data_IF_760052109656
#
_entry.id   IF_760052109656
#
_cell.length_a   1.000
_cell.length_b   1.000
_cell.length_c   1.000
_cell.angle_alpha   90.00
_cell.angle_beta   90.00
_cell.angle_gamma   90.00
#
_symmetry.space_group_name_H-M   'P 1'
#
loop_
_entity.id
_entity.type
_entity.pdbx_description
1 polymer ?
#
# COMPACT_ATOMS: atom_id res chain seq x y z
N UNK A 1 -22.35 23.61 9.08
CA UNK A 1 -23.40 22.59 9.26
C UNK A 1 -22.89 21.48 9.24
N UNK A 2 -23.03 20.68 10.68
CA UNK A 2 -22.45 19.59 11.33
C UNK A 2 -23.41 18.44 10.54
N UNK A 3 -22.72 18.04 9.54
CA UNK A 3 -23.33 16.40 9.33
C UNK A 3 -23.52 15.74 10.12
N UNK A 4 -24.68 15.30 10.45
CA UNK A 4 -24.63 14.50 11.31
C UNK A 4 -24.14 12.72 11.65
N UNK A 5 -23.41 12.32 12.53
CA UNK A 5 -22.81 11.17 12.75
C UNK A 5 -23.63 10.32 12.52
N UNK A 6 -23.34 9.66 11.22
CA UNK A 6 -24.37 8.07 11.21
C UNK A 6 -23.97 7.08 12.20
N UNK A 7 -24.48 7.12 13.16
CA UNK A 7 -23.92 5.49 13.50
C UNK A 7 -24.23 4.63 12.40
N UNK A 8 -23.52 3.37 12.31
CA UNK A 8 -23.70 2.26 11.81
C UNK A 8 -24.79 1.84 12.07
N UNK A 9 -25.57 1.28 11.58
CA UNK A 9 -27.35 0.70 11.59
C UNK A 9 -26.66 -1.12 11.75
N UNK A 10 -27.90 -1.56 12.27
CA UNK A 10 -27.48 -3.49 12.41
C UNK A 10 -27.64 -3.60 10.73
N UNK A 11 -27.90 -2.61 9.84
CA UNK A 11 -28.36 -2.87 8.53
C UNK A 11 -26.90 -2.77 7.52
N UNK A 12 -26.24 -1.84 8.01
CA UNK A 12 -24.60 -1.84 7.58
C UNK A 12 -24.14 -2.98 8.00
N UNK A 13 -23.99 -3.32 9.06
CA UNK A 13 -23.17 -4.66 9.35
C UNK A 13 -23.78 -6.20 9.19
N UNK A 14 -24.96 -6.07 8.90
CA UNK A 14 -25.96 -7.36 8.39
C UNK A 14 -25.39 -7.15 6.78
N UNK A 15 -25.66 -6.21 5.41
CA UNK A 15 -24.74 -5.94 4.37
C UNK A 15 -23.28 -6.37 4.44
N UNK A 16 -22.36 -6.09 4.95
CA UNK A 16 -20.87 -6.19 4.97
C UNK A 16 -20.77 -8.01 5.15
N UNK A 17 -21.55 -8.58 6.51
CA UNK A 17 -21.67 -9.93 6.75
C UNK A 17 -21.72 -10.87 5.20
N UNK A 18 -22.94 -10.25 4.51
CA UNK A 18 -23.59 -11.25 3.35
C UNK A 18 -22.67 -10.87 2.39
N UNK A 19 -21.70 -9.66 2.35
CA UNK A 19 -21.01 -9.75 1.49
C UNK A 19 -19.60 -10.52 1.36
N UNK A 20 -19.27 -10.35 2.85
CA UNK A 20 -17.71 -11.38 3.05
C UNK A 20 -18.19 -12.62 2.89
N UNK A 21 -19.65 -13.33 3.75
CA UNK A 21 -19.78 -14.53 2.57
C UNK A 21 -19.93 -14.65 1.63
N UNK A 22 -20.58 -14.35 1.04
CA UNK A 22 -20.34 -14.35 -0.60
C UNK A 22 -19.21 -14.45 -1.46
N UNK A 23 -18.20 -13.93 -0.51
CA UNK A 23 -16.78 -13.69 -1.22
C UNK A 23 -16.00 -15.06 -0.45
N UNK A 24 -16.59 -15.25 0.76
CA UNK A 24 -15.95 -16.65 1.33
C UNK A 24 -16.64 -17.75 0.27
N UNK A 25 -17.83 -17.93 -0.14
CA UNK A 25 -18.27 -18.78 -1.16
C UNK A 25 -17.55 -18.77 -2.15
N UNK A 26 -17.37 -17.70 -2.91
CA UNK A 26 -16.50 -17.95 -4.35
C UNK A 26 -14.55 -17.95 -3.85
N UNK A 27 -14.56 -17.65 -2.88
CA UNK A 27 -12.96 -18.04 -2.71
C UNK A 27 -12.93 -20.22 -2.37
N UNK A 28 -13.74 -21.11 -2.06
CA UNK A 28 -14.15 -22.26 -1.69
C UNK A 28 -14.55 -22.83 -3.11
N UNK A 29 -15.13 -22.13 -3.89
CA UNK A 29 -15.49 -22.90 -5.40
C UNK A 29 -14.69 -22.75 -6.46
N UNK A 30 -13.98 -24.42 -6.88
CA UNK A 30 -13.15 -24.68 -7.99
C UNK A 30 -13.41 -23.16 -8.84
N UNK A 31 -12.21 -22.76 -9.22
CA UNK A 31 -11.79 -21.67 -10.53
C UNK A 31 -12.65 -20.28 -9.91
N UNK A 32 -13.45 -20.15 -8.54
CA UNK A 32 -13.94 -18.98 -8.05
C UNK A 32 -12.84 -18.04 -7.95
N UNK A 33 -11.75 -18.24 -7.15
CA UNK A 33 -10.87 -17.00 -6.90
C UNK A 33 -10.23 -16.07 -8.65
N UNK A 34 -9.72 -17.25 -9.57
CA UNK A 34 -10.12 -16.68 -10.89
C UNK A 34 -11.31 -16.16 -11.99
N UNK A 35 -11.84 -16.42 -11.50
CA UNK A 35 -13.21 -15.85 -11.66
C UNK A 35 -13.47 -14.33 -11.34
N UNK A 36 -13.11 -13.98 -10.33
CA UNK A 36 -13.29 -12.95 -9.14
C UNK A 36 -12.36 -11.82 -9.64
N UNK A 37 -11.12 -12.88 -10.22
CA UNK A 37 -9.90 -11.80 -10.33
C UNK A 37 -10.33 -11.54 -12.00
N UNK A 38 -10.80 -12.31 -12.59
CA UNK A 38 -10.76 -11.50 -14.57
C UNK A 38 -11.92 -10.90 -14.07
N UNK A 39 -13.42 -10.82 -13.60
CA UNK A 39 -14.23 -10.17 -13.52
C UNK A 39 -13.94 -8.60 -12.73
N UNK A 40 -13.29 -8.68 -11.29
CA UNK A 40 -12.70 -7.35 -11.03
C UNK A 40 -11.60 -6.62 -12.24
N UNK A 41 -11.02 -7.93 -12.60
CA UNK A 41 -9.79 -6.72 -13.72
C UNK A 41 -10.47 -6.43 -15.28
N UNK A 42 -11.60 -6.89 -15.76
CA UNK A 42 -12.24 -6.86 -16.63
C UNK A 42 -13.50 -5.60 -16.79
N UNK A 43 -14.32 -5.48 -15.89
CA UNK A 43 -15.31 -5.04 -15.18
C UNK A 43 -15.26 -3.40 -14.51
N UNK A 44 -14.59 -3.69 -13.71
CA UNK A 44 -14.23 -2.68 -12.80
C UNK A 44 -13.14 -1.69 -13.91
N UNK A 45 -13.72 -0.62 -13.78
CA UNK A 45 -12.76 1.05 -14.59
C UNK A 45 -12.01 1.48 -13.10
N UNK A 46 -11.82 0.11 -12.40
CA UNK A 46 -10.89 0.28 -11.10
C UNK A 46 -9.50 0.74 -11.36
N UNK A 47 -8.66 0.41 -12.53
CA UNK A 47 -7.64 1.07 -12.45
C UNK A 47 -7.11 2.37 -13.33
N UNK A 48 -8.35 2.50 -13.60
CA UNK A 48 -8.12 4.30 -13.94
C UNK A 48 -8.49 5.39 -12.77
N UNK A 49 -8.88 4.22 -11.57
CA UNK A 49 -9.14 5.24 -10.11
C UNK A 49 -7.72 5.19 -9.76
N UNK A 50 -7.27 3.99 -9.90
CA UNK A 50 -5.79 3.66 -9.22
C UNK A 50 -4.78 4.59 -9.69
N UNK A 51 -4.52 5.02 -11.07
CA UNK A 51 -3.82 5.72 -11.66
C UNK A 51 -3.79 7.17 -11.09
N UNK A 52 -5.25 6.84 -11.29
CA UNK A 52 -5.64 8.64 -10.38
C UNK A 52 -5.52 8.71 -9.27
N UNK A 53 -5.42 7.82 -8.46
CA UNK A 53 -4.78 8.11 -6.69
C UNK A 53 -3.50 7.75 -6.57
N UNK A 54 -2.73 7.35 -7.69
CA UNK A 54 -1.11 7.35 -7.27
C UNK A 54 -0.65 8.56 -8.23
N UNK A 55 -0.97 9.57 -9.25
CA UNK A 55 -0.73 10.60 -9.98
C UNK A 55 -0.57 11.89 -8.23
N UNK A 56 -1.90 11.28 -7.75
CA UNK A 56 -1.71 12.90 -6.37
C UNK A 56 -1.17 11.48 -5.52
N UNK A 57 -0.71 10.72 -4.96
CA UNK A 57 -0.04 10.21 -3.26
C UNK A 57 1.47 10.06 -3.81
N UNK A 58 1.94 9.74 -4.93
CA UNK A 58 3.37 9.73 -5.51
C UNK A 58 4.35 11.06 -5.29
N UNK A 59 3.46 12.34 -5.52
CA UNK A 59 4.41 13.29 -5.07
C UNK A 59 4.80 13.79 -3.75
N UNK A 60 3.50 13.21 -2.60
CA UNK A 60 4.00 13.30 -1.77
C UNK A 60 4.84 12.17 -0.78
N UNK A 61 4.96 11.29 -1.21
CA UNK A 61 5.90 9.77 -1.06
C UNK A 61 6.97 10.49 -1.50
N UNK A 62 7.60 11.30 -2.58
CA UNK A 62 8.73 11.92 -3.06
C UNK A 62 8.94 12.96 -1.94
N UNK A 63 8.48 13.64 -1.16
CA UNK A 63 8.77 14.86 -0.88
C UNK A 63 8.86 14.65 1.02
N UNK A 64 8.13 13.50 0.71
CA UNK A 64 8.42 12.43 2.40
C UNK A 64 9.89 11.83 2.71
N UNK A 65 10.03 11.63 1.32
CA UNK A 65 11.45 10.52 1.25
C UNK A 65 12.51 11.99 1.16
N UNK A 66 12.73 12.74 0.54
CA UNK A 66 13.63 14.05 0.52
C UNK A 66 13.48 14.70 2.17
N UNK A 67 12.49 15.13 2.49
CA UNK A 67 12.08 16.17 3.96
C UNK A 67 12.38 15.06 4.61
N UNK A 68 11.99 14.13 4.85
CA UNK A 68 12.26 13.15 6.37
C UNK A 68 12.80 12.51 6.16
N UNK A 69 13.11 11.82 5.12
CA UNK A 69 14.37 10.77 5.35
C UNK A 69 15.77 11.24 4.75
N UNK A 70 15.79 12.68 3.81
CA UNK A 70 17.17 12.99 3.69
C UNK A 70 17.71 12.30 2.52
N UNK A 71 16.67 11.91 1.78
CA UNK A 71 16.99 11.11 0.38
C UNK A 71 17.22 11.98 -1.01
N UNK A 72 18.22 11.92 -1.57
CA UNK A 72 18.39 12.41 -2.77
C UNK A 72 17.95 11.17 -3.77
N UNK A 73 17.16 10.97 -4.35
CA UNK A 73 16.76 10.38 -4.99
C UNK A 73 17.36 10.29 -6.60
N UNK A 74 18.00 11.36 -6.96
CA UNK A 74 18.95 10.91 -8.58
C UNK A 74 19.75 9.67 -7.99
N UNK A 75 19.92 9.31 -9.50
CA UNK A 75 20.79 8.04 -9.54
C UNK A 75 20.56 6.51 -8.54
N UNK A 76 19.61 6.73 -7.71
CA UNK A 76 19.38 6.05 -6.78
C UNK A 76 18.75 4.37 -7.22
N UNK A 77 18.50 3.45 -6.41
CA UNK A 77 18.00 2.24 -7.06
C UNK A 77 16.38 2.06 -6.25
N UNK A 78 15.37 2.29 -6.97
CA UNK A 78 13.83 2.57 -5.75
C UNK A 78 13.59 0.93 -6.30
N UNK A 79 13.18 0.05 -4.93
CA UNK A 79 12.37 -1.22 -5.28
C UNK A 79 11.30 -0.72 -5.24
N UNK A 80 9.93 -0.75 -5.60
CA UNK A 80 8.63 -1.04 -5.41
C UNK A 80 7.84 -2.56 -5.49
N UNK A 81 7.33 -2.84 -4.56
CA UNK A 81 7.25 -4.27 -3.83
C UNK A 81 4.99 -3.87 -4.13
N UNK A 82 4.83 -4.87 -4.83
CA UNK A 82 3.57 -5.14 -5.32
C UNK A 82 2.95 -3.80 -5.88
N UNK A 83 3.33 -2.86 -6.92
CA UNK A 83 3.25 -2.32 -7.80
C UNK A 83 1.58 -1.98 -8.04
N UNK A 84 1.01 -3.42 -8.40
CA UNK A 84 -0.23 -3.19 -9.09
C UNK A 84 -0.34 -3.48 -10.54
N UNK A 85 -1.24 -3.62 -11.96
CA UNK A 85 -0.72 -3.75 -12.66
C UNK A 85 -0.97 -2.98 -13.95
N UNK A 86 -0.78 -1.59 -13.25
CA UNK A 86 -0.56 0.19 -13.74
C UNK A 86 0.91 0.07 -13.67
N UNK A 87 1.16 0.60 -15.29
CA UNK A 87 2.98 0.75 -15.10
C UNK A 87 3.19 2.11 -14.78
N UNK A 88 2.78 2.84 -13.63
CA UNK A 88 2.93 4.15 -13.20
C UNK A 88 4.22 3.79 -12.22
N UNK A 89 4.43 2.99 -10.88
CA UNK A 89 5.56 3.27 -10.81
C UNK A 89 6.90 2.84 -11.50
N UNK A 90 7.08 1.92 -12.35
CA UNK A 90 8.91 2.44 -13.26
C UNK A 90 8.23 3.70 -13.65
N UNK A 91 7.43 4.46 -14.16
CA UNK A 91 7.51 5.70 -15.06
C UNK A 91 8.02 6.78 -13.66
N UNK A 92 7.09 6.64 -12.46
CA UNK A 92 7.52 7.57 -11.52
C UNK A 92 8.88 7.63 -11.08
N UNK A 93 9.30 6.19 -10.69
CA UNK A 93 10.66 5.52 -10.49
C UNK A 93 12.15 6.44 -10.70
N UNK A 94 11.72 5.88 -12.39
CA UNK A 94 12.66 6.70 -13.68
C UNK A 94 12.26 8.18 -13.67
N UNK A 95 11.50 8.88 -13.40
CA UNK A 95 11.24 10.05 -13.37
C UNK A 95 12.04 10.75 -12.28
N UNK A 96 12.36 10.10 -11.23
CA UNK A 96 12.78 10.79 -9.66
C UNK A 96 13.99 10.17 -9.78
N UNK A 97 14.78 9.38 -10.40
CA UNK A 97 16.24 8.50 -9.73
C UNK A 97 16.97 8.42 -10.94
N UNK A 98 16.35 8.54 -12.43
CA UNK A 98 17.16 8.45 -13.81
C UNK A 98 16.69 6.76 -14.04
N UNK A 99 16.27 5.89 -13.45
CA UNK A 99 16.45 4.63 -13.17
C UNK A 99 15.14 4.16 -13.21
N UNK A 100 14.69 3.38 -13.54
CA UNK A 100 13.46 2.54 -13.37
C UNK A 100 13.25 1.59 -12.15
N UNK A 101 14.12 1.46 -11.75
CA UNK A 101 14.01 0.58 -10.82
C UNK A 101 13.76 -0.75 -9.92
N UNK A 102 13.28 -1.35 -9.29
CA UNK A 102 13.13 -2.69 -9.37
C UNK A 102 11.63 -2.83 -9.04
N UNK A 103 11.09 -3.46 -9.85
CA UNK A 103 9.70 -4.11 -9.26
C UNK A 103 9.29 -5.77 -8.96
N UNK A 104 9.06 -6.13 -7.96
CA UNK A 104 8.44 -7.31 -7.15
C UNK A 104 7.23 -7.60 -7.13
N UNK A 105 6.56 -8.65 -7.36
CA UNK A 105 4.61 -8.69 -7.86
C UNK A 105 4.20 -10.09 -7.59
N UNK A 106 3.68 -10.48 -7.04
CA UNK A 106 2.69 -12.33 -7.09
C UNK A 106 1.88 -12.25 -8.08
N UNK A 107 1.12 -10.79 -8.62
CA UNK A 107 0.28 -11.00 -9.60
C UNK A 107 0.90 -11.20 -11.33
N UNK A 108 2.01 -10.77 -11.71
CA UNK A 108 2.44 -10.49 -12.45
C UNK A 108 2.84 -9.53 -12.99
N UNK A 109 3.56 -8.84 -14.39
CA UNK A 109 3.75 -7.32 -15.12
C UNK A 109 2.40 -6.93 -15.05
N UNK A 110 3.18 -5.56 -15.69
CA UNK A 110 2.18 -4.00 -15.43
C UNK A 110 1.36 -4.79 -17.22
N UNK A 111 0.13 -4.42 -17.08
CA UNK A 111 -0.76 -4.40 -18.53
C UNK A 111 -0.61 -3.23 -19.16
N UNK A 112 -0.37 -3.36 -20.47
CA UNK A 112 -0.37 -2.64 -21.60
C UNK A 112 -1.64 -1.80 -21.95
N UNK A 113 -2.97 -2.14 -21.67
CA UNK A 113 -3.83 -1.65 -21.31
C UNK A 113 -3.93 -0.22 -20.86
N UNK A 114 -3.11 -0.22 -19.66
CA UNK A 114 -3.29 1.16 -19.17
C UNK A 114 -1.87 1.71 -19.03
N UNK A 115 -0.89 1.39 -20.11
CA UNK A 115 0.36 2.22 -20.73
C UNK A 115 0.19 4.09 -20.88
N UNK A 116 -0.65 4.34 -22.28
CA UNK A 116 -1.09 5.79 -21.97
C UNK A 116 -1.77 6.57 -21.16
N UNK A 117 -2.74 5.75 -20.01
CA UNK A 117 -3.11 6.26 -19.12
C UNK A 117 -2.23 6.89 -18.18
N UNK A 118 -1.36 5.94 -18.13
CA UNK A 118 -0.25 6.02 -16.81
C UNK A 118 0.70 7.48 -17.26
N UNK A 119 1.01 6.99 -18.49
CA UNK A 119 2.60 8.08 -19.12
C UNK A 119 1.43 9.32 -18.67
N UNK A 120 0.02 9.82 -19.33
CA UNK A 120 -0.65 10.73 -19.50
C UNK A 120 -0.45 11.26 -17.35
N UNK A 121 -0.82 10.51 -16.55
CA UNK A 121 -0.66 10.77 -15.29
C UNK A 121 0.60 11.40 -14.69
N UNK A 122 1.63 11.09 -15.38
CA UNK A 122 2.62 11.10 -14.67
C UNK A 122 3.32 12.49 -15.36
N UNK A 123 2.95 12.27 -16.40
CA UNK A 123 3.33 14.04 -17.01
C UNK A 123 2.48 14.96 -16.35
N UNK A 124 1.20 15.15 -15.88
CA UNK A 124 0.50 15.61 -15.41
C UNK A 124 0.18 15.68 -13.98
N UNK A 125 1.63 15.09 -13.59
CA UNK A 125 1.68 14.70 -11.62
C UNK A 125 2.41 16.08 -11.57
N UNK A 126 1.91 16.37 -10.12
CA UNK A 126 3.57 17.34 -9.25
C UNK A 126 4.49 17.23 -9.69
N UNK A 127 4.81 16.02 -10.16
CA UNK A 127 6.33 14.77 -10.24
C UNK A 127 6.85 15.50 -11.32
N UNK A 128 6.14 15.63 -12.02
CA UNK A 128 6.66 16.35 -13.66
C UNK A 128 7.05 17.51 -13.02
N UNK A 129 6.31 18.90 -12.42
CA UNK A 129 6.30 19.69 -12.37
C UNK A 129 7.08 20.24 -11.19
N UNK A 130 8.02 19.19 -10.27
CA UNK A 130 8.40 20.48 -9.09
C UNK A 130 9.98 19.88 -9.77
N UNK A 131 10.42 20.35 -10.81
CA UNK A 131 11.72 20.83 -11.28
C UNK A 131 13.31 19.85 -10.64
N UNK A 132 12.35 18.64 -10.30
CA UNK A 132 13.07 17.36 -10.27
C UNK A 132 13.31 16.44 -11.60
N UNK A 133 12.38 16.93 -12.64
CA UNK A 133 12.42 16.05 -14.10
C UNK A 133 13.28 16.82 -15.04
N UNK A 134 14.40 16.05 -15.31
CA UNK A 134 15.11 16.12 -15.94
C UNK A 134 14.30 16.31 -17.10
N UNK A 135 14.38 17.25 -18.07
CA UNK A 135 14.03 17.51 -19.02
C UNK A 135 13.95 15.83 -20.00
N UNK A 136 15.08 15.28 -19.74
CA UNK A 136 15.20 14.26 -21.08
C UNK A 136 14.56 13.17 -20.84
N UNK A 137 14.40 13.07 -19.47
CA UNK A 137 13.73 11.64 -18.50
C UNK A 137 12.10 12.17 -18.90
N UNK A 138 11.78 13.62 -18.90
CA UNK A 138 10.41 13.73 -18.92
C UNK A 138 9.58 13.73 -20.78
N UNK A 139 10.91 14.01 -21.38
CA UNK A 139 10.73 13.69 -23.23
C UNK A 139 10.26 12.41 -23.06
N UNK A 140 11.72 11.39 -22.33
CA UNK A 140 11.70 10.11 -22.88
C UNK A 140 10.35 9.55 -22.16
N UNK A 141 9.58 10.19 -21.14
CA UNK A 141 8.49 9.11 -20.43
C UNK A 141 7.50 9.38 -21.47
N UNK A 142 7.30 11.07 -22.36
CA UNK A 142 6.31 11.31 -23.33
C UNK A 142 6.18 10.57 -23.92
N UNK A 143 7.02 10.13 -24.85
CA UNK A 143 7.12 9.32 -26.18
C UNK A 143 6.70 7.39 -25.78
N UNK A 144 6.27 7.23 -24.46
CA UNK A 144 5.98 5.97 -24.22
C UNK A 144 4.50 6.17 -24.48
N UNK A 145 3.59 6.90 -25.12
CA UNK A 145 2.29 7.05 -24.42
C UNK A 145 1.33 5.75 -25.49
N UNK A 146 1.87 5.70 -26.71
CA UNK A 146 1.72 4.49 -27.31
C UNK A 146 2.81 2.81 -27.28
N UNK A 147 3.24 3.02 -26.26
CA UNK A 147 3.98 1.94 -26.01
C UNK A 147 3.25 0.90 -25.39
N UNK A 148 3.87 -0.62 -25.48
CA UNK A 148 3.32 -1.71 -24.28
C UNK A 148 4.18 -1.76 -23.36
N UNK A 149 3.81 -2.31 -22.23
CA UNK A 149 4.20 -2.55 -20.73
C UNK A 149 5.91 -2.90 -21.10
N UNK A 150 5.94 -3.52 -21.85
CA UNK A 150 7.35 -4.77 -21.86
C UNK A 150 8.12 -3.43 -22.74
N UNK A 151 7.86 -2.04 -23.68
CA UNK A 151 8.64 -1.22 -23.68
C UNK A 151 8.92 -0.36 -22.84
N UNK A 152 7.84 -0.07 -22.16
CA UNK A 152 7.89 1.47 -20.64
C UNK A 152 8.72 0.78 -20.04
N UNK A 153 9.17 -0.69 -19.75
CA UNK A 153 9.76 -1.45 -18.87
C UNK A 153 11.56 -1.01 -19.20
N UNK A 154 11.60 -1.45 -20.21
CA UNK A 154 13.14 -1.28 -21.17
C UNK A 154 13.34 -0.28 -21.61
N UNK A 155 12.47 0.91 -21.50
CA UNK A 155 12.85 2.09 -22.11
C UNK A 155 13.38 3.02 -20.88
N UNK A 156 12.46 2.75 -19.44
CA UNK A 156 13.16 2.99 -17.94
C UNK A 156 14.10 2.04 -17.33
N UNK A 157 14.38 1.09 -18.21
CA UNK A 157 15.21 0.64 -17.35
C UNK A 157 15.11 -0.23 -15.90
N UNK A 158 14.16 -0.75 -16.09
CA UNK A 158 13.00 -1.27 -14.80
C UNK A 158 13.18 -2.86 -14.75
N UNK A 159 13.96 -3.48 -14.30
CA UNK A 159 13.68 -4.98 -13.55
C UNK A 159 12.45 -5.35 -12.97
N UNK A 160 12.13 -6.30 -13.01
CA UNK A 160 10.84 -6.76 -12.83
C UNK A 160 11.04 -8.58 -12.27
N UNK A 161 10.56 -8.85 -11.30
CA UNK A 161 10.45 -9.96 -10.62
C UNK A 161 9.33 -10.66 -10.17
N UNK A 162 8.45 -11.31 -11.02
CA UNK A 162 7.10 -11.87 -10.71
C UNK A 162 6.67 -13.15 -10.33
N UNK A 163 5.35 -13.38 -9.43
CA UNK A 163 5.69 -14.54 -8.60
C UNK A 163 6.54 -14.78 -7.62
N UNK A 164 6.93 -13.94 -7.11
CA UNK A 164 8.19 -13.73 -5.71
C UNK A 164 7.36 -14.06 -4.22
N UNK A 165 8.10 -14.91 -3.79
CA UNK A 165 7.52 -14.96 -2.46
C UNK A 165 8.28 -13.67 -1.47
N UNK A 166 7.52 -13.43 -1.00
CA UNK A 166 7.76 -12.24 0.00
C UNK A 166 9.07 -12.28 1.11
N UNK A 167 8.68 -13.74 1.61
CA UNK A 167 10.23 -13.99 2.04
C UNK A 167 11.26 -14.26 1.80
N UNK A 168 11.85 -14.43 0.52
CA UNK A 168 12.58 -15.13 -0.33
C UNK A 168 12.86 -14.20 -1.65
N UNK A 169 13.11 -12.93 -1.58
CA UNK A 169 13.61 -11.89 -3.06
C UNK A 169 14.48 -12.08 -4.14
N UNK A 170 14.39 -12.59 -4.78
CA UNK A 170 15.45 -12.62 -5.74
C UNK A 170 16.10 -11.52 -6.33
N UNK A 171 16.37 -10.64 -4.85
CA UNK A 171 17.67 -9.28 -4.92
C UNK A 171 18.43 -9.50 -3.82
N UNK A 172 20.12 -8.85 -4.58
CA UNK A 172 21.17 -9.19 -3.97
C UNK A 172 20.95 -8.32 -2.49
N UNK A 173 22.10 -8.88 -1.56
CA UNK A 173 21.91 -8.02 -0.60
C UNK A 173 22.17 -6.90 -0.92
N UNK A 174 22.22 -5.57 0.01
CA UNK A 174 22.56 -4.43 0.18
C UNK A 174 22.16 -3.88 -1.30
N UNK A 175 21.48 -3.98 -2.39
CA UNK A 175 21.59 -3.72 -3.73
C UNK A 175 20.56 -2.61 -3.94
N UNK A 176 20.07 -2.13 -3.13
CA UNK A 176 18.17 -1.01 -2.73
C UNK A 176 19.03 -0.30 -2.15
N UNK A 177 18.61 1.44 -2.54
CA UNK A 177 17.83 2.47 -1.94
C UNK A 177 16.91 3.00 -1.09
N UNK A 178 15.86 2.42 -1.71
CA UNK A 178 14.77 2.77 -1.51
C UNK A 178 14.05 1.77 -1.31
N UNK A 179 13.31 0.84 -0.81
CA UNK A 179 12.03 0.31 -0.22
C UNK A 179 10.69 0.85 -0.44
N UNK A 180 9.44 0.76 -1.24
CA UNK A 180 8.36 1.40 -1.03
C UNK A 180 7.45 0.43 -1.26
N UNK A 181 6.35 0.35 -0.58
CA UNK A 181 5.07 -0.52 -0.69
C UNK A 181 3.94 0.51 -0.43
N UNK A 182 2.23 0.38 -1.16
CA UNK A 182 1.49 0.97 -0.86
C UNK A 182 -0.08 0.39 -0.78
N UNK A 183 -0.10 -0.15 0.51
CA UNK A 183 -1.61 -0.81 0.60
C UNK A 183 -0.87 -2.56 0.56
N UNK A 184 -0.24 -2.94 1.17
CA UNK A 184 0.22 -4.61 0.75
C UNK A 184 0.76 -5.29 1.75
N UNK A 185 1.27 -4.77 2.70
CA UNK A 185 1.74 -5.27 3.67
C UNK A 185 0.46 -5.85 4.81
N UNK A 186 -0.64 -4.93 4.98
CA UNK A 186 -1.79 -6.03 5.69
C UNK A 186 -2.70 -6.64 4.89
N UNK A 187 -2.14 -7.52 3.76
CA UNK A 187 -2.23 -8.46 3.15
C UNK A 187 -1.64 -9.57 3.74
N UNK A 188 -0.22 -9.69 4.63
CA UNK A 188 0.53 -10.30 4.57
C UNK A 188 -0.04 -10.80 6.03
N UNK A 189 0.23 -12.49 5.95
CA UNK A 189 -0.15 -13.28 7.45
C UNK A 189 1.34 -12.65 8.24
N UNK A 190 1.33 -12.39 9.50
CA UNK A 190 2.42 -11.77 10.77
C UNK A 190 3.68 -12.29 10.27
N UNK A 191 3.44 -13.69 10.31
CA UNK A 191 4.65 -14.47 9.92
C UNK A 191 5.23 -14.05 8.57
N UNK A 192 4.72 -13.94 7.45
CA UNK A 192 4.93 -13.74 6.38
C UNK A 192 5.82 -12.33 6.08
N UNK A 193 4.50 -11.42 6.62
CA UNK A 193 5.30 -10.23 7.55
C UNK A 193 6.80 -10.06 7.86
N UNK A 194 6.50 -10.55 9.20
CA UNK A 194 8.09 -10.68 9.51
C UNK A 194 9.46 -11.25 8.69
N UNK A 195 9.03 -12.37 7.88
CA UNK A 195 10.17 -12.57 6.75
C UNK A 195 10.21 -11.82 5.71
N UNK A 196 9.12 -11.01 5.50
CA UNK A 196 9.30 -10.21 4.20
C UNK A 196 10.04 -9.27 4.72
N UNK A 197 9.93 -8.35 5.90
CA UNK A 197 10.44 -7.08 7.03
C UNK A 197 11.93 -7.93 6.57
N UNK A 198 12.69 -8.79 7.18
CA UNK A 198 13.76 -9.33 7.07
C UNK A 198 14.54 -9.37 5.52
N UNK A 199 13.94 -9.98 4.51
CA UNK A 199 14.08 -9.59 3.35
C UNK A 199 14.47 -8.24 3.03
N UNK A 200 13.70 -7.39 3.41
CA UNK A 200 13.83 -5.85 3.15
C UNK A 200 14.63 -5.71 3.41
N UNK A 201 15.43 -6.20 4.98
CA UNK A 201 16.67 -5.43 5.39
C UNK A 201 17.59 -5.77 4.62
N UNK A 202 17.94 -7.74 4.16
CA UNK A 202 18.99 -7.89 3.63
C UNK A 202 19.20 -7.05 2.64
N UNK A 203 18.14 -6.66 1.24
CA UNK A 203 18.44 -6.09 0.43
C UNK A 203 18.88 -4.84 0.80
N UNK A 204 18.14 -4.23 1.90
CA UNK A 204 18.71 -2.38 1.49
C UNK A 204 19.81 -2.13 1.60
N UNK A 205 20.27 -1.17 1.44
CA UNK A 205 21.84 -0.97 1.46
C UNK A 205 22.34 -0.25 3.38
N UNK A 206 23.09 -0.24 3.91
CA UNK A 206 23.03 0.27 4.68
C UNK A 206 22.71 2.39 4.86
N UNK A 207 22.00 2.19 5.54
CA UNK A 207 21.40 4.17 5.25
C UNK A 207 20.18 4.40 4.59
N UNK A 208 19.73 2.93 4.16
CA UNK A 208 18.59 3.08 3.05
C UNK A 208 17.44 2.92 3.33
N UNK A 209 16.28 3.38 3.05
CA UNK A 209 15.25 3.41 3.61
C UNK A 209 13.90 2.26 3.50
N UNK A 210 13.54 1.68 4.29
CA UNK A 210 11.91 1.23 4.19
C UNK A 210 10.74 2.51 4.39
N UNK A 211 9.71 2.44 3.31
CA UNK A 211 8.80 2.78 2.94
C UNK A 211 7.58 2.26 2.89
N UNK A 212 6.58 2.22 4.02
CA UNK A 212 5.47 1.11 3.36
C UNK A 212 4.03 2.36 4.26
N UNK A 213 3.27 1.95 3.52
CA UNK A 213 1.92 2.64 3.56
C UNK A 213 0.96 1.54 3.47
N UNK A 214 0.76 1.41 5.30
CA UNK A 214 -0.15 0.25 5.66
C UNK A 214 -1.61 1.07 6.12
N UNK A 215 -2.65 0.35 5.22
CA UNK A 215 -4.11 0.66 5.35
C UNK A 215 -4.87 -0.31 6.71
N UNK A 216 -5.33 0.16 7.83
CA UNK A 216 -5.42 -0.64 8.92
C UNK A 216 -7.18 -0.39 8.86
N UNK A 217 -7.31 0.24 7.53
CA UNK A 217 -9.20 0.11 8.14
C UNK A 217 -9.53 -1.13 7.36
N UNK A 218 -11.17 -2.06 7.62
CA UNK A 218 -11.27 -2.96 7.37
C UNK A 218 -12.13 -2.65 5.63
N UNK A 219 -11.55 -3.49 5.00
CA UNK A 219 -11.52 -3.30 3.58
C UNK A 219 -12.77 -3.49 2.67
N UNK A 220 -13.73 -4.04 3.40
CA UNK A 220 -15.16 -4.22 3.14
C UNK A 220 -15.47 -2.50 2.91
N UNK A 221 -14.75 -1.69 3.93
CA UNK A 221 -15.01 -0.19 3.82
C UNK A 221 -14.60 0.50 2.18
N UNK A 222 -14.02 -0.12 1.11
CA UNK A 222 -13.43 0.07 0.01
C UNK A 222 -14.57 -0.28 -0.86
N UNK A 223 -15.54 -1.35 -0.57
CA UNK A 223 -16.54 -1.55 -1.56
C UNK A 223 -17.79 -0.83 -1.01
N UNK A 224 -18.27 -0.53 0.26
CA UNK A 224 -19.13 0.08 0.52
C UNK A 224 -18.40 0.91 1.49
N UNK A 225 -18.84 2.05 1.58
CA UNK A 225 -18.14 3.71 2.01
C UNK A 225 -19.10 3.62 4.11
N UNK A 226 -19.89 2.40 4.11
CA UNK A 226 -20.71 2.70 5.41
C UNK A 226 -20.66 1.49 5.83
N UNK A 227 -19.46 0.78 5.68
CA UNK A 227 -18.84 -0.04 6.59
C UNK A 227 -17.82 0.23 7.67
N UNK A 228 -18.02 -0.29 8.67
CA UNK A 228 -17.95 0.18 10.09
C UNK A 228 -15.79 0.31 9.62
N UNK A 229 -15.52 1.24 10.13
CA UNK A 229 -14.32 1.42 10.20
C UNK A 229 -12.62 0.41 10.91
N UNK A 230 -13.07 -0.46 11.63
CA UNK A 230 -12.36 -1.60 11.89
C UNK A 230 -13.05 -2.42 12.78
N UNK A 231 -13.88 -2.73 11.71
CA UNK A 231 -15.11 -3.78 12.17
C UNK A 231 -14.25 -5.47 12.19
N UNK A 232 -13.16 -5.56 11.42
CA UNK A 232 -12.66 -6.66 11.26
C UNK A 232 -11.62 -7.26 13.08
N UNK A 233 -11.60 -5.77 13.47
CA UNK A 233 -10.28 -5.34 14.63
C UNK A 233 -11.44 -5.91 15.56
N UNK A 234 -12.79 -6.16 15.72
CA UNK A 234 -13.75 -6.02 16.49
C UNK A 234 -14.71 -7.77 16.70
N UNK A 235 -13.88 -8.03 15.47
CA UNK A 235 -14.80 -9.78 15.38
C UNK A 235 -14.06 -10.61 16.14
N UNK A 236 -14.40 -11.83 16.71
CA UNK A 236 -13.76 -13.06 17.71
C UNK A 236 -13.00 -13.61 16.53
N UNK A 237 -12.22 -13.91 16.79
CA UNK A 237 -10.91 -14.73 15.96
C UNK A 237 -11.56 -15.76 15.23
N UNK A 238 -12.40 -16.71 15.25
CA UNK A 238 -13.06 -18.08 15.03
C UNK A 238 -13.93 -17.12 13.76
N UNK A 239 -14.74 -16.30 13.80
CA UNK A 239 -15.77 -15.69 12.47
C UNK A 239 -15.25 -14.88 12.13
N UNK A 240 -13.46 -14.25 12.28
CA UNK A 240 -12.99 -13.10 11.53
C UNK A 240 -12.06 -14.85 10.49
N UNK A 241 -11.68 -15.55 10.92
CA UNK A 241 -10.76 -16.50 10.35
C UNK A 241 -11.96 -17.08 9.20
N UNK A 242 -13.14 -17.51 9.31
CA UNK A 242 -14.29 -18.13 8.23
C UNK A 242 -14.12 -16.65 7.25
N UNK A 243 -14.83 -15.52 7.49
CA UNK A 243 -15.36 -14.64 6.96
C UNK A 243 -13.64 -14.17 6.04
N UNK A 244 -12.88 -14.54 6.52
CA UNK A 244 -11.69 -13.07 6.33
C UNK A 244 -10.31 -13.71 5.87
N UNK A 245 -10.17 -15.06 6.29
CA UNK A 245 -9.26 -15.85 6.08
C UNK A 245 -8.32 -16.20 4.86
N UNK A 246 -9.72 -16.00 3.89
CA UNK A 246 -8.87 -16.79 2.47
C UNK A 246 -8.46 -15.59 1.60
N UNK A 247 -7.90 -16.33 0.83
CA UNK A 247 -7.30 -15.39 -0.60
C UNK A 247 -8.11 -13.78 -1.08
N UNK A 248 -8.86 -14.09 -0.69
CA UNK A 248 -9.63 -12.92 -1.68
C UNK A 248 -9.84 -12.07 -0.81
N UNK A 249 -9.96 -11.37 0.65
CA UNK A 249 -10.29 -10.99 1.23
C UNK A 249 -9.23 -10.50 2.98
N UNK A 250 -8.32 -11.53 2.81
CA UNK A 250 -7.43 -11.46 3.65
C UNK A 250 -6.83 -10.44 4.04
N UNK A 251 -7.09 -9.91 5.43
CA UNK A 251 -6.28 -8.44 5.72
C UNK A 251 -5.95 -8.78 7.61
N UNK A 252 -4.70 -8.78 7.84
CA UNK A 252 -3.89 -9.23 9.19
C UNK A 252 -4.72 -7.94 9.84
N UNK A 253 -4.78 -8.49 11.19
CA UNK A 253 -5.35 -8.06 12.83
C UNK A 253 -4.29 -6.93 13.62
N UNK A 254 -2.74 -6.78 12.81
CA UNK A 254 -2.11 -6.31 13.76
C UNK A 254 -2.40 -4.61 13.81
N UNK A 255 -2.28 -4.13 15.42
CA UNK A 255 -2.24 -2.86 16.12
C UNK A 255 -1.00 -2.47 15.44
N UNK A 256 -1.09 -0.59 15.02
CA UNK A 256 0.05 0.02 14.76
C UNK A 256 1.19 -0.76 15.50
N UNK A 257 1.18 -0.36 17.00
CA UNK A 257 2.30 -1.39 17.53
C UNK A 257 2.94 -2.04 17.55
N UNK A 258 2.19 -3.27 17.00
CA UNK A 258 2.31 -4.77 16.46
C UNK A 258 3.39 -4.63 15.22
N UNK A 259 3.22 -3.98 14.38
CA UNK A 259 3.70 -4.04 13.31
C UNK A 259 4.63 -2.63 13.61
N UNK A 260 5.20 -1.55 14.00
CA UNK A 260 6.12 -1.18 14.51
C UNK A 260 7.08 -2.27 15.00
N UNK A 261 6.65 -3.24 15.93
CA UNK A 261 7.73 -4.06 16.70
C UNK A 261 8.46 -4.92 15.92
N UNK A 262 7.47 -5.47 14.71
CA UNK A 262 8.67 -6.63 13.86
C UNK A 262 9.14 -5.73 13.03
N UNK A 263 9.14 -3.88 12.73
CA UNK A 263 10.03 -3.34 12.03
C UNK A 263 11.34 -3.32 12.93
N UNK A 264 11.05 -2.76 14.37
CA UNK A 264 12.34 -2.78 15.50
C UNK A 264 12.85 -4.61 15.56
N UNK A 265 12.11 -5.15 15.72
CA UNK A 265 12.69 -7.08 15.99
C UNK A 265 13.92 -7.12 14.67
N UNK A 266 13.52 -6.69 13.54
CA UNK A 266 14.35 -6.83 12.54
C UNK A 266 15.55 -5.73 12.49
N UNK A 267 15.87 -4.84 13.48
CA UNK A 267 17.19 -3.78 13.79
C UNK A 267 16.93 -2.76 12.46
N UNK A 268 15.77 -2.33 12.11
CA UNK A 268 15.13 -0.98 11.35
C UNK A 268 15.48 0.15 12.39
N UNK A 269 16.17 1.09 12.18
CA UNK A 269 15.40 2.42 13.19
C UNK A 269 14.47 2.98 12.32
N UNK A 270 13.43 3.46 13.65
CA UNK A 270 12.59 4.49 13.04
C UNK A 270 12.86 5.91 13.12
N UNK A 271 12.59 6.60 11.35
CA UNK A 271 12.45 7.59 11.42
C UNK A 271 11.14 8.46 11.39
N UNK A 272 9.66 7.95 10.94
CA UNK A 272 9.15 8.18 11.49
C UNK A 272 7.26 7.66 11.42
N UNK A 273 6.69 7.72 11.68
CA UNK A 273 5.24 6.38 11.58
C UNK A 273 3.74 7.87 11.39
N UNK A 274 4.09 8.05 9.87
CA UNK A 274 2.60 9.00 9.70
C UNK A 274 1.64 8.80 9.70
N UNK A 275 0.39 9.16 10.41
CA UNK A 275 -0.81 8.76 10.67
C UNK A 275 -1.35 9.27 9.86
N UNK A 276 -2.48 8.62 8.85
CA UNK A 276 -3.40 9.28 8.25
C UNK A 276 -4.83 9.46 8.90
N UNK A 277 -5.37 10.09 9.52
CA UNK A 277 -6.30 10.34 10.42
C UNK A 277 -7.90 10.29 10.22
N UNK A 278 -8.65 10.03 10.33
CA UNK A 278 -10.27 10.37 10.58
C UNK A 278 -11.17 10.91 11.41
N UNK A 279 -11.87 11.64 11.36
CA UNK A 279 -12.34 12.55 9.47
C UNK A 279 -11.71 13.68 8.83
N UNK A 280 -10.74 13.56 9.11
CA UNK A 280 -10.04 14.92 9.03
C UNK A 280 -9.49 15.20 8.19
N UNK A 281 -8.82 13.56 7.41
CA UNK A 281 -8.14 13.16 5.65
C UNK A 281 -6.75 13.54 6.31
N UNK A 282 -6.10 14.04 7.08
CA UNK A 282 -4.80 14.78 6.93
C UNK A 282 -3.41 13.45 7.80
N UNK A 283 -2.42 13.63 7.19
CA UNK A 283 -1.54 13.02 8.33
C UNK A 283 -0.91 14.15 9.26
N UNK A 284 -1.02 13.18 10.71
CA UNK A 284 0.14 13.40 11.38
C UNK A 284 1.38 13.23 11.75
N UNK A 285 2.60 13.64 12.35
CA UNK A 285 3.43 12.78 12.54
C UNK A 285 3.41 12.91 14.08
N UNK A 286 2.74 11.92 14.80
CA UNK A 286 3.43 11.31 16.69
C UNK A 286 2.08 12.45 17.57
N UNK A 287 1.76 11.72 18.04
CA UNK A 287 0.97 12.35 18.99
C UNK A 287 -0.49 12.14 18.49
N UNK A 288 -0.91 12.71 19.55
CA UNK A 288 -3.07 12.34 19.56
C UNK A 288 -3.56 13.43 18.91
N UNK A 289 -4.07 12.90 17.70
CA UNK A 289 -5.28 13.48 16.70
C UNK A 289 -6.33 14.12 18.13
N UNK A 290 -6.61 15.16 18.03
CA UNK A 290 -7.57 15.17 18.87
C UNK A 290 -8.71 14.78 18.85
N UNK A 291 -9.25 13.57 19.50
CA UNK A 291 -10.30 12.36 18.46
C UNK A 291 -11.50 13.10 18.91
N UNK A 292 -12.00 13.47 17.66
CA UNK A 292 -12.99 13.30 17.26
C UNK A 292 -13.70 11.29 16.90
N UNK A 293 -14.55 11.34 17.92
CA UNK A 293 -15.07 9.69 18.37
C UNK A 293 -14.99 9.15 16.54
N UNK A 294 -14.32 8.44 15.74
CA UNK A 294 -14.52 7.99 14.65
C UNK A 294 -15.47 6.60 14.84
N UNK A 295 -16.49 6.54 13.89
CA UNK A 295 -17.38 5.70 14.31
C UNK A 295 -17.35 4.16 14.40
N UNK A 296 -16.80 3.84 15.25
CA UNK A 296 -17.10 2.55 16.17
C UNK A 296 -17.78 2.69 16.86
N UNK A 297 -18.74 1.52 16.95
CA UNK A 297 -19.76 0.80 17.01
C UNK A 297 -20.00 0.79 18.74
N UNK A 298 -20.59 1.30 19.58
CA UNK A 298 -20.44 1.42 20.89
C UNK A 298 -20.39 -0.42 21.77
N UNK A 299 -21.13 -0.79 20.89
CA UNK A 299 -21.09 -2.25 21.19
C UNK A 299 -20.21 -3.17 20.66
N UNK A 300 -19.31 -3.00 20.27
CA UNK A 300 -17.81 -3.29 19.61
C UNK A 300 -16.81 -2.97 20.84
N UNK A 301 -16.89 -3.46 21.81
CA UNK A 301 -16.08 -3.36 22.86
C UNK A 301 -15.16 -4.58 23.40
N UNK A 302 -15.41 -5.41 22.19
CA UNK A 302 -14.46 -6.58 22.81
C UNK A 302 -13.66 -7.42 21.61
N UNK A 303 -12.93 -8.32 21.99
CA UNK A 303 -11.62 -8.88 20.97
C UNK A 303 -10.56 -7.83 21.16
N UNK A 304 -9.45 -7.73 19.81
CA UNK A 304 -8.83 -7.22 19.31
C UNK A 304 -8.59 -5.37 19.21
N UNK A 305 -9.91 -4.98 18.83
CA UNK A 305 -10.24 -3.64 19.15
C UNK A 305 -10.01 -3.22 20.47
N UNK A 306 -10.83 -3.63 21.44
CA UNK A 306 -10.57 -3.36 23.06
C UNK A 306 -9.16 -3.01 23.70
N UNK A 307 -8.10 -3.56 22.82
CA UNK A 307 -6.18 -3.52 23.20
C UNK A 307 -5.78 -2.65 22.14
N UNK A 308 -6.86 -1.79 21.19
CA UNK A 308 -5.97 -0.35 20.68
C UNK A 308 -6.15 0.73 21.53
N UNK A 309 -5.43 1.68 21.52
CA UNK A 309 -5.20 3.02 21.58
C UNK A 309 -6.51 3.81 21.41
N UNK A 310 -6.67 5.30 21.86
CA UNK A 310 -7.65 5.74 20.77
C UNK A 310 -7.20 6.47 19.89
N UNK A 311 -5.80 6.68 19.78
CA UNK A 311 -4.99 7.18 18.33
C UNK A 311 -5.20 6.05 17.45
N UNK A 312 -5.13 4.78 17.55
CA UNK A 312 -5.12 3.78 17.02
C UNK A 312 -6.29 3.48 16.14
N UNK A 313 -7.64 3.85 17.05
CA UNK A 313 -8.95 3.36 16.51
C UNK A 313 -9.61 4.58 15.73
N UNK A 314 -8.74 5.99 15.51
CA UNK A 314 -8.50 6.93 14.85
C UNK A 314 -7.83 7.16 13.05
N UNK A 315 -6.90 5.88 13.26
CA UNK A 315 -5.88 5.60 12.45
C UNK A 315 -6.38 4.83 11.12
N UNK A 316 -6.99 5.61 10.19
CA UNK A 316 -6.78 5.21 8.84
C UNK A 316 -6.11 3.93 8.05
N UNK A 317 -4.14 4.77 8.09
CA UNK A 317 -3.13 4.51 7.52
C UNK A 317 -2.23 5.07 7.95
N UNK A 318 -0.90 3.79 8.42
CA UNK A 318 0.05 4.80 8.60
C UNK A 318 1.66 4.30 7.33
N UNK A 319 1.92 5.92 7.11
CA UNK A 319 3.47 5.61 6.60
C UNK A 319 4.15 5.45 7.43
N UNK A 320 4.71 4.35 7.42
CA UNK A 320 5.81 3.97 8.37
C UNK A 320 7.21 4.64 7.39
N UNK A 321 8.15 4.80 7.90
CA UNK A 321 9.57 5.07 6.99
C UNK A 321 10.71 5.09 8.20
N UNK A 322 11.64 3.66 8.08
CA UNK A 322 12.30 3.26 8.52
C UNK A 322 13.79 3.43 7.93
N UNK A 323 14.92 3.58 8.49
CA UNK A 323 16.05 2.98 8.20
C UNK A 323 16.79 2.02 8.29
N UNK A 324 17.29 1.54 7.47
CA UNK A 324 18.79 0.36 7.60
C UNK A 324 19.68 1.32 8.31
N UNK A 325 20.83 0.55 10.07
CA UNK A 325 21.61 1.45 10.40
C UNK A 325 22.23 1.92 9.70
N UNK A 326 23.63 2.47 9.22
CA UNK A 326 25.16 2.68 8.34
C UNK A 326 25.39 1.37 8.96
N UNK A 327 25.44 1.23 10.13
CA UNK A 327 26.38 -0.41 10.83
C UNK A 327 25.70 -1.19 11.07
N UNK A 328 25.42 -2.51 10.40
CA UNK A 328 24.91 -3.61 10.75
C UNK A 328 25.65 -4.66 10.81
#
# INVERSE_FOLDING_TARGET
MHRARRLHSLCDVLRGVAHASLLFAVAHVPGGPRAYHAVTRGLLRSQHRVIRKLRRVWPGYARVWRERCGLELDGRTIWVHEPGWVPFAPLASYLLSGRGGVLTSAAGPPSDRYVAASVRAILESELAAEGAADPVRHARIAALVDADAAAVLSATSTAIATKVDPSSLPLDTGSVDLCHSGGTLEHYRPEVLAAFLRESFRILRPGAVASHVYDHRDHLRHVDGRWPFLLHMALPDDVYRVLFGHGLMFHNRLAPAEVMALFDAVGFERIAARRFVLPDKRYVDGGAAEAGEAGVPRWVGSGRLARLSVEDRHTAAIHYLYRKPERS
#
